data_IF_486336642475
#
_entry.id   IF_486336642475
#
_cell.length_a   1.000
_cell.length_b   1.000
_cell.length_c   1.000
_cell.angle_alpha   90.00
_cell.angle_beta   90.00
_cell.angle_gamma   90.00
#
_symmetry.space_group_name_H-M   'P 1'
#
loop_
_entity.id
_entity.type
_entity.pdbx_description
1 polymer ?
#
# COMPACT_ATOMS: atom_id res chain seq x y z
N UNK A 1 -29.09 4.86 16.57
CA UNK A 1 -27.79 4.88 16.02
C UNK A 1 -26.66 5.38 17.00
N UNK A 2 -25.99 4.81 17.70
CA UNK A 2 -25.22 5.28 18.36
C UNK A 2 -23.62 5.56 17.63
N UNK A 3 -23.58 6.04 16.54
CA UNK A 3 -22.03 6.89 16.33
C UNK A 3 -21.42 7.59 16.74
N UNK A 4 -20.55 7.27 17.67
CA UNK A 4 -19.76 7.76 18.46
C UNK A 4 -18.57 8.89 17.10
N UNK A 5 -18.60 9.84 17.09
CA UNK A 5 -17.80 10.57 16.60
C UNK A 5 -16.48 11.11 17.05
N UNK A 6 -15.67 10.81 16.22
CA UNK A 6 -13.98 11.31 16.97
C UNK A 6 -14.37 12.47 17.48
N UNK A 7 -13.72 12.55 18.96
CA UNK A 7 -13.54 13.95 19.67
C UNK A 7 -12.27 14.81 18.58
N UNK A 8 -12.72 16.28 18.80
CA UNK A 8 -11.63 16.82 18.17
C UNK A 8 -10.06 16.63 18.52
N UNK A 9 -10.05 15.98 19.37
CA UNK A 9 -8.54 15.45 19.91
C UNK A 9 -7.85 14.55 19.15
N UNK A 10 -9.13 13.87 18.81
CA UNK A 10 -8.70 12.23 17.72
C UNK A 10 -8.97 12.90 16.33
N UNK A 11 -9.16 13.93 15.92
CA UNK A 11 -9.16 14.45 14.52
C UNK A 11 -8.25 15.03 14.26
N UNK A 12 -7.30 15.71 15.33
CA UNK A 12 -6.03 16.63 15.51
C UNK A 12 -4.85 15.42 15.37
N UNK A 13 -5.09 14.64 15.97
CA UNK A 13 -3.67 13.72 16.08
C UNK A 13 -3.97 12.58 14.64
N UNK A 14 -5.23 12.14 14.17
CA UNK A 14 -5.05 11.66 13.09
C UNK A 14 -4.72 12.28 11.77
N UNK A 15 -4.97 14.25 11.77
CA UNK A 15 -4.69 14.84 10.90
C UNK A 15 -3.00 14.97 11.09
N UNK A 16 -2.58 15.07 12.14
CA UNK A 16 -1.31 15.47 12.45
C UNK A 16 -0.24 14.00 11.87
N UNK A 17 -0.48 12.95 12.60
CA UNK A 17 0.23 11.65 11.94
C UNK A 17 -0.08 11.68 10.21
N UNK A 18 -0.93 11.53 9.84
CA UNK A 18 -1.77 11.42 8.42
C UNK A 18 -0.46 12.30 7.72
N UNK A 19 -0.39 13.45 8.32
CA UNK A 19 0.63 14.46 7.29
C UNK A 19 1.88 14.35 7.74
N UNK A 20 2.49 14.01 8.54
CA UNK A 20 3.70 12.98 9.24
C UNK A 20 3.81 11.93 7.77
N UNK A 21 3.21 10.70 7.88
CA UNK A 21 3.48 9.77 7.24
C UNK A 21 3.60 9.80 5.65
N UNK A 22 3.39 11.46 5.24
CA UNK A 22 3.90 11.87 3.57
C UNK A 22 5.13 12.51 3.83
N UNK A 23 5.93 12.73 4.85
CA UNK A 23 7.12 13.23 4.67
C UNK A 23 7.96 12.14 4.31
N UNK A 24 9.37 12.69 3.36
CA UNK A 24 10.24 11.88 3.42
C UNK A 24 11.80 12.00 4.52
N UNK A 25 11.07 12.69 5.23
CA UNK A 25 12.35 13.33 6.33
C UNK A 25 11.86 12.75 7.66
N UNK A 26 12.88 11.26 7.64
CA UNK A 26 13.27 10.51 9.26
C UNK A 26 13.03 11.65 10.89
N UNK A 27 13.49 12.86 10.34
CA UNK A 27 13.23 13.37 11.87
C UNK A 27 11.80 13.73 11.85
N UNK A 28 10.95 14.78 11.10
CA UNK A 28 9.72 14.63 11.19
C UNK A 28 8.83 13.33 12.04
N UNK A 29 9.61 12.22 11.70
CA UNK A 29 8.14 10.86 11.36
C UNK A 29 8.77 10.20 12.61
N UNK A 30 9.79 10.60 12.97
CA UNK A 30 10.68 10.33 14.65
C UNK A 30 10.04 11.30 15.69
N UNK A 31 9.80 12.51 15.36
CA UNK A 31 9.17 13.44 16.42
C UNK A 31 7.91 13.22 16.42
N UNK A 32 7.01 12.64 15.60
CA UNK A 32 5.35 12.61 15.57
C UNK A 32 5.38 10.95 16.68
N UNK A 33 6.39 10.24 16.39
CA UNK A 33 5.94 9.20 17.07
C UNK A 33 5.79 8.81 18.53
N UNK A 34 6.12 9.77 19.36
CA UNK A 34 5.67 9.69 20.75
C UNK A 34 4.18 9.84 21.02
N UNK A 35 3.59 11.10 20.52
CA UNK A 35 2.28 11.50 20.23
C UNK A 35 1.23 11.21 20.01
N UNK A 36 1.53 9.75 18.77
CA UNK A 36 0.62 9.00 18.06
C UNK A 36 0.66 7.78 19.04
N UNK A 37 1.48 7.37 20.09
CA UNK A 37 1.78 6.66 20.88
C UNK A 37 0.80 6.85 22.08
N UNK A 38 0.74 8.26 22.14
CA UNK A 38 -0.19 9.04 23.46
C UNK A 38 -1.73 8.77 22.89
N UNK A 39 -2.11 9.04 21.62
CA UNK A 39 -2.88 9.29 21.13
C UNK A 39 -3.25 7.72 21.04
N UNK A 40 -3.11 6.87 20.43
CA UNK A 40 -3.49 5.41 20.01
C UNK A 40 -3.74 4.39 22.09
N UNK A 41 -2.71 4.77 22.66
CA UNK A 41 -3.14 4.78 24.65
C UNK A 41 -4.39 5.56 25.17
N UNK A 42 -5.22 6.65 24.41
CA UNK A 42 -6.14 6.88 24.97
C UNK A 42 -7.05 7.02 24.37
N UNK A 43 -6.82 6.15 22.41
CA UNK A 43 -7.96 6.16 21.87
C UNK A 43 -7.81 4.59 21.27
N UNK A 44 -7.76 3.91 22.13
CA UNK A 44 -7.23 2.13 21.36
C UNK A 44 -7.98 1.97 20.32
N UNK A 45 -9.03 2.16 20.26
CA UNK A 45 -10.24 1.47 19.00
C UNK A 45 -10.54 2.40 18.01
N UNK A 46 -9.45 3.70 17.78
CA UNK A 46 -9.16 4.31 16.44
C UNK A 46 -8.16 3.75 15.61
N UNK A 47 -8.94 2.81 14.60
CA UNK A 47 -7.88 2.38 13.78
C UNK A 47 -7.58 3.18 12.31
N UNK A 48 -7.89 4.61 12.36
CA UNK A 48 -7.14 5.41 11.86
C UNK A 48 -5.69 6.13 12.70
N UNK A 49 -5.34 5.63 13.60
CA UNK A 49 -3.90 5.93 14.25
C UNK A 49 -3.19 4.47 14.51
N UNK A 50 -4.02 3.70 14.38
CA UNK A 50 -2.99 2.65 13.94
C UNK A 50 -2.60 2.22 12.69
N UNK A 51 -3.63 2.83 11.95
CA UNK A 51 -2.93 2.91 10.30
C UNK A 51 -2.06 4.09 9.71
N UNK A 52 -2.26 5.21 10.57
CA UNK A 52 -0.97 6.09 10.30
C UNK A 52 0.43 5.73 11.32
N UNK A 53 0.36 5.06 12.19
CA UNK A 53 1.09 4.55 13.18
C UNK A 53 2.26 3.25 12.02
N UNK A 54 1.24 2.51 11.51
CA UNK A 54 2.22 1.56 10.79
C UNK A 54 2.87 2.13 9.71
N UNK A 55 1.83 3.33 8.30
CA UNK A 55 2.59 3.57 7.75
C UNK A 55 3.90 4.63 8.32
N UNK A 56 3.73 5.79 9.46
CA UNK A 56 5.02 6.21 10.08
C UNK A 56 6.03 4.82 9.88
N UNK A 57 5.79 4.06 11.26
CA UNK A 57 7.08 2.64 10.73
C UNK A 57 7.57 2.53 9.68
N UNK A 58 6.58 1.86 8.63
CA UNK A 58 7.23 1.48 7.03
C UNK A 58 7.97 2.81 6.81
N UNK A 59 7.50 4.19 7.06
CA UNK A 59 8.61 5.00 6.33
C UNK A 59 9.85 5.47 6.55
N UNK A 60 9.91 4.84 8.04
CA UNK A 60 10.89 4.53 9.01
C UNK A 60 11.69 3.25 8.65
N UNK A 61 11.71 2.31 7.43
CA UNK A 61 11.86 1.02 7.24
C UNK A 61 12.31 0.15 8.70
N UNK A 62 11.14 0.37 9.47
CA UNK A 62 10.98 -0.28 10.98
C UNK A 62 9.91 -1.83 10.30
N UNK A 63 9.60 -2.42 9.77
CA UNK A 63 8.87 -3.16 9.17
C UNK A 63 8.15 -4.37 10.14
N UNK A 64 8.74 -4.83 11.23
CA UNK A 64 8.20 -5.43 12.10
C UNK A 64 7.95 -5.34 12.94
N UNK A 65 8.18 -3.63 13.56
CA UNK A 65 7.30 -2.94 14.40
C UNK A 65 6.42 -2.34 13.54
N UNK A 66 5.89 -2.34 11.95
CA UNK A 66 4.90 -1.86 11.63
C UNK A 66 4.02 -3.12 11.69
N UNK A 67 4.32 -4.51 11.59
CA UNK A 67 3.41 -5.96 11.37
C UNK A 67 2.25 -5.85 11.84
N UNK A 68 2.31 -5.74 13.35
CA UNK A 68 1.35 -5.72 14.50
C UNK A 68 0.46 -4.53 14.42
N UNK A 69 0.52 -3.44 14.00
CA UNK A 69 -0.19 -2.20 13.49
C UNK A 69 -1.03 -2.46 12.41
N UNK A 70 -0.24 -3.17 11.32
CA UNK A 70 -0.66 -3.47 9.90
C UNK A 70 -1.91 -4.80 10.22
N UNK A 71 -1.57 -5.59 11.19
CA UNK A 71 -2.40 -6.50 11.04
C UNK A 71 -4.01 -6.41 11.98
N UNK A 72 -3.61 -5.19 12.74
CA UNK A 72 -4.41 -4.76 13.39
C UNK A 72 -5.27 -4.19 12.51
N UNK A 73 -5.39 -2.90 11.36
CA UNK A 73 -6.01 -2.50 10.52
C UNK A 73 -6.46 -3.58 9.78
N UNK A 74 -5.91 -4.52 9.20
CA UNK A 74 -6.04 -5.24 8.22
C UNK A 74 -7.26 -6.53 8.80
N UNK A 75 -7.31 -7.01 9.97
CA UNK A 75 -8.39 -7.68 10.61
C UNK A 75 -9.70 -6.65 10.67
N UNK A 76 -9.34 -5.38 10.99
CA UNK A 76 -10.48 -4.60 11.08
C UNK A 76 -11.22 -3.74 9.46
N UNK A 77 -10.51 -3.88 9.02
CA UNK A 77 -10.82 -3.75 7.49
C UNK A 77 -10.47 -4.41 6.15
N UNK A 78 -10.61 -5.65 6.40
CA UNK A 78 -10.63 -7.10 5.81
C UNK A 78 -11.01 -6.86 4.08
N UNK A 79 -12.14 -6.21 3.87
CA UNK A 79 -13.55 -6.24 2.90
C UNK A 79 -11.99 -4.91 2.18
N UNK A 80 -11.86 -4.00 2.45
CA UNK A 80 -11.04 -2.58 1.85
C UNK A 80 -9.68 -3.06 1.73
N UNK A 81 -9.17 -2.85 0.18
CA UNK A 81 -8.39 -2.95 -0.59
C UNK A 81 -6.76 -2.20 -0.15
N UNK A 82 -7.18 -1.30 0.41
CA UNK A 82 -5.95 -0.52 0.90
C UNK A 82 -5.45 -1.07 2.34
N UNK A 83 -5.90 -1.81 2.98
CA UNK A 83 -5.91 -2.58 4.08
C UNK A 83 -4.59 -3.40 3.52
N UNK A 84 -5.21 -4.48 2.69
CA UNK A 84 -4.50 -5.36 2.19
C UNK A 84 -3.07 -5.01 1.32
N UNK A 85 -3.28 -3.85 0.88
CA UNK A 85 -2.18 -3.38 0.46
C UNK A 85 -1.07 -2.96 0.93
N UNK A 86 -1.65 -2.08 2.61
CA UNK A 86 -0.43 -2.09 3.30
C UNK A 86 0.14 -2.81 4.35
N UNK A 87 -0.98 -3.90 4.69
CA UNK A 87 -0.03 -5.29 4.71
C UNK A 87 1.12 -6.03 3.89
N UNK A 88 0.85 -6.30 2.31
CA UNK A 88 1.85 -6.13 1.51
C UNK A 88 2.56 -5.32 1.39
N UNK A 89 3.05 -3.98 1.64
CA UNK A 89 4.02 -3.12 1.89
C UNK A 89 5.11 -3.84 2.96
N UNK A 90 4.20 -3.80 4.03
CA UNK A 90 4.70 -4.05 5.64
C UNK A 90 5.67 -5.35 5.18
N UNK A 91 5.08 -6.41 4.78
CA UNK A 91 5.72 -7.45 4.16
C UNK A 91 6.87 -7.85 2.93
N UNK A 92 6.54 -7.01 2.03
CA UNK A 92 7.61 -6.58 0.83
C UNK A 92 9.05 -6.82 1.34
N UNK A 93 9.75 -6.06 2.30
CA UNK A 93 11.03 -6.48 2.40
C UNK A 93 11.23 -7.76 2.86
N UNK A 94 10.77 -8.64 3.97
CA UNK A 94 10.65 -9.53 5.09
C UNK A 94 10.45 -11.45 4.37
N UNK A 95 9.17 -10.93 4.15
CA UNK A 95 8.50 -11.86 3.27
C UNK A 95 7.52 -11.89 2.04
N UNK A 96 8.29 -11.43 0.91
CA UNK A 96 7.85 -11.20 -0.26
C UNK A 96 6.90 -12.30 -0.74
N UNK A 97 7.18 -13.20 -0.29
CA UNK A 97 5.66 -14.35 -0.71
C UNK A 97 4.59 -14.21 0.17
N UNK A 98 4.04 -13.42 1.29
CA UNK A 98 3.32 -13.04 1.91
C UNK A 98 2.87 -11.46 1.02
N UNK A 99 3.66 -10.79 1.26
CA UNK A 99 3.75 -9.57 0.19
C UNK A 99 2.51 -9.66 -0.92
N UNK A 100 3.57 -10.74 -2.13
CA UNK A 100 2.40 -11.08 -3.50
C UNK A 100 1.15 -11.44 -2.58
N UNK A 101 0.54 -12.35 -1.82
CA UNK A 101 -0.57 -12.83 -1.83
C UNK A 101 -1.15 -11.74 -1.18
N UNK A 102 -0.97 -10.89 0.03
CA UNK A 102 -1.36 -9.55 0.31
C UNK A 102 -2.42 -8.55 -1.19
N UNK A 103 -0.78 -8.38 -1.95
CA UNK A 103 -1.71 -7.74 -2.95
C UNK A 103 -2.75 -8.07 -4.20
N UNK A 104 -2.70 -9.39 -4.33
CA UNK A 104 -3.70 -10.35 -4.59
C UNK A 104 -4.97 -10.06 -3.96
N UNK A 105 -4.70 -10.41 -2.90
CA UNK A 105 -5.90 -10.15 -1.75
C UNK A 105 -6.91 -8.84 -2.03
N UNK A 106 -5.63 -7.42 -1.53
CA UNK A 106 -6.34 -6.28 -2.26
C UNK A 106 -7.24 -6.04 -3.68
N UNK A 107 -6.66 -6.60 -4.65
CA UNK A 107 -6.98 -7.07 -6.12
C UNK A 107 -8.29 -7.86 -6.29
N UNK A 108 -8.48 -8.38 -5.30
CA UNK A 108 -9.93 -9.17 -5.24
C UNK A 108 -11.11 -8.78 -4.33
N UNK A 109 -10.16 -7.44 -3.56
CA UNK A 109 -11.09 -6.70 -2.42
C UNK A 109 -11.76 -5.86 -3.19
N UNK A 110 -11.33 -5.20 -4.12
CA UNK A 110 -11.65 -3.90 -5.37
C UNK A 110 -10.89 -4.17 -6.84
N UNK A 111 -12.31 -4.44 -7.75
CA UNK A 111 -12.14 -4.70 -8.73
C UNK A 111 -12.02 -3.06 -9.84
N UNK A 112 -11.97 -2.09 -9.27
CA UNK A 112 -12.15 -0.44 -9.78
C UNK A 112 -10.62 -0.34 -9.85
N UNK A 113 -10.53 -0.29 -11.57
CA UNK A 113 -9.15 0.48 -11.68
C UNK A 113 -8.64 1.25 -11.65
N UNK A 114 -9.05 2.31 -11.27
CA UNK A 114 -8.98 3.55 -10.57
C UNK A 114 -8.39 3.79 -9.34
N UNK A 115 -8.69 2.81 -8.46
CA UNK A 115 -8.03 2.59 -7.09
C UNK A 115 -7.14 2.10 -7.00
N UNK A 116 -6.66 0.99 -7.87
CA UNK A 116 -6.10 -0.36 -7.62
C UNK A 116 -5.03 -0.35 -8.51
N UNK A 117 -4.61 0.64 -9.14
CA UNK A 117 -3.59 0.83 -10.30
C UNK A 117 -2.09 0.48 -9.04
N UNK A 118 -1.65 1.14 -8.53
CA UNK A 118 -1.02 0.78 -7.89
C UNK A 118 -0.53 -0.05 -7.04
N UNK A 119 -1.55 -1.12 -6.33
CA UNK A 119 -1.33 -2.10 -6.36
C UNK A 119 -0.82 -3.39 -7.40
N UNK A 120 -1.36 -3.10 -8.52
CA UNK A 120 -1.56 -3.38 -9.76
C UNK A 120 0.18 -3.55 -9.80
N UNK A 121 0.81 -2.36 -9.82
CA UNK A 121 2.17 -1.82 -10.20
C UNK A 121 3.10 -3.07 -9.04
N UNK A 122 2.42 -3.09 -7.81
CA UNK A 122 3.22 -3.55 -6.97
C UNK A 122 3.29 -5.19 -7.28
N UNK A 123 2.51 -5.53 -7.72
CA UNK A 123 1.80 -6.64 -7.87
C UNK A 123 3.08 -7.16 -8.80
N UNK A 124 2.81 -6.47 -10.14
CA UNK A 124 3.57 -7.02 -10.97
C UNK A 124 5.39 -6.85 -11.09
N UNK A 125 5.73 -5.56 -10.13
CA UNK A 125 7.16 -6.11 -9.44
C UNK A 125 7.40 -7.49 -9.12
N UNK A 126 6.61 -7.72 -8.17
CA UNK A 126 6.55 -9.17 -7.41
C UNK A 126 6.47 -10.17 -7.63
N UNK A 127 5.72 -10.38 -9.36
CA UNK A 127 5.85 -11.31 -10.12
C UNK A 127 6.65 -11.53 -10.91
N UNK A 128 7.54 -10.51 -11.55
CA UNK A 128 8.85 -10.06 -12.05
C UNK A 128 9.53 -10.26 -11.83
N UNK A 129 10.66 -10.35 -10.23
CA UNK A 129 11.22 -10.88 -9.52
C UNK A 129 10.96 -12.33 -9.39
N UNK A 130 9.87 -12.46 -9.47
CA UNK A 130 10.00 -14.33 -9.19
C UNK A 130 10.04 -15.43 -10.99
N UNK A 131 10.19 -14.02 -11.34
CA UNK A 131 10.11 -14.55 -13.14
C UNK A 131 9.25 -14.92 -13.97
N UNK A 132 7.97 -14.45 -13.23
CA UNK A 132 6.50 -15.05 -13.82
C UNK A 132 6.00 -13.39 -14.76
N UNK A 133 7.21 -12.70 -15.70
CA UNK A 133 7.21 -11.81 -16.50
C UNK A 133 5.66 -11.97 -17.21
N UNK A 134 5.15 -13.07 -17.77
CA UNK A 134 3.90 -12.86 -18.67
C UNK A 134 2.40 -11.95 -17.67
N UNK A 135 2.60 -12.72 -16.43
CA UNK A 135 1.46 -12.08 -15.57
C UNK A 135 1.84 -10.81 -15.26
N UNK A 136 3.18 -10.38 -14.78
CA UNK A 136 3.53 -8.95 -14.66
C UNK A 136 3.22 -8.03 -15.55
N UNK A 137 3.44 -8.42 -17.03
CA UNK A 137 3.02 -7.70 -18.02
C UNK A 137 2.42 -7.02 -18.27
N UNK A 138 1.17 -8.14 -17.72
CA UNK A 138 -0.22 -8.29 -17.66
C UNK A 138 -1.38 -7.05 -17.11
N UNK A 139 -0.63 -6.72 -15.25
CA UNK A 139 -0.50 -5.98 -14.40
C UNK A 139 -0.24 -4.92 -14.98
N UNK A 140 1.05 -4.60 -15.43
CA UNK A 140 1.32 -3.31 -15.99
C UNK A 140 0.71 -2.45 -17.36
N UNK A 141 0.01 -3.56 -18.02
CA UNK A 141 -0.66 -3.13 -19.48
C UNK A 141 -2.11 -2.71 -18.94
N UNK A 142 -2.48 -3.28 -17.83
CA UNK A 142 -3.92 -2.99 -17.64
C UNK A 142 -3.99 -1.78 -16.82
N UNK A 143 -2.61 -1.30 -15.91
CA UNK A 143 -2.95 0.00 -15.73
C UNK A 143 -2.47 1.11 -16.75
N UNK A 144 -2.10 1.32 -17.66
CA UNK A 144 -1.68 1.58 -18.75
C UNK A 144 -2.94 1.87 -19.77
N UNK A 145 -3.80 1.08 -19.99
CA UNK A 145 -4.32 1.11 -20.61
C UNK A 145 -5.58 1.80 -20.62
N UNK A 146 -5.63 1.68 -18.54
CA UNK A 146 -7.13 2.08 -18.06
C UNK A 146 -6.70 4.20 -18.13
N UNK A 147 -5.29 3.80 -17.64
CA UNK A 147 -4.94 5.80 -17.42
C UNK A 147 -5.05 6.31 -19.30
N UNK A 148 -4.86 5.68 -20.56
CA UNK A 148 -5.20 6.03 -21.48
C UNK A 148 -6.67 6.08 -22.25
N UNK A 149 -7.29 5.32 -21.42
CA UNK A 149 -8.93 5.53 -21.88
C UNK A 149 -9.23 6.58 -21.17
N UNK A 150 -8.77 6.89 -19.90
CA UNK A 150 -9.18 8.15 -18.99
C UNK A 150 -8.61 9.28 -19.69
N UNK A 151 -7.66 9.62 -20.06
CA UNK A 151 -6.90 10.57 -20.84
C UNK A 151 -5.85 11.41 -19.88
N UNK A 152 -5.43 10.11 -18.77
CA UNK A 152 -4.82 10.58 -17.48
C UNK A 152 -3.47 10.59 -17.80
N UNK A 153 -2.29 10.84 -17.10
CA UNK A 153 -0.58 10.63 -16.68
C UNK A 153 -0.68 9.28 -16.62
N UNK A 154 0.20 8.20 -17.37
CA UNK A 154 0.46 7.07 -17.19
C UNK A 154 1.92 6.83 -15.89
N UNK A 155 1.41 6.82 -14.55
CA UNK A 155 2.58 6.54 -13.20
C UNK A 155 3.82 6.46 -14.11
N UNK A 156 4.79 7.08 -13.30
CA UNK A 156 5.55 6.96 -13.61
C UNK A 156 6.92 5.23 -12.65
N UNK A 157 6.32 4.70 -11.91
CA UNK A 157 5.98 3.17 -11.87
C UNK A 157 5.57 2.42 -12.94
N UNK A 158 4.74 3.01 -13.81
CA UNK A 158 4.28 1.98 -15.00
C UNK A 158 5.11 2.37 -16.16
N UNK A 159 5.73 3.36 -16.20
CA UNK A 159 7.01 3.57 -17.44
C UNK A 159 8.23 2.97 -16.91
N UNK A 160 8.79 3.45 -15.73
CA UNK A 160 9.72 2.17 -15.08
C UNK A 160 9.71 1.03 -15.47
N UNK A 161 8.21 -0.01 -15.12
CA UNK A 161 8.49 -1.34 -15.14
C UNK A 161 8.29 -1.87 -16.69
N UNK A 162 7.42 -0.60 -17.25
CA UNK A 162 7.37 -1.24 -18.82
C UNK A 162 8.66 -0.71 -19.79
N UNK A 163 9.97 -0.04 -18.81
CA UNK A 163 10.98 -0.20 -19.76
C UNK A 163 12.15 -1.30 -19.08
N UNK A 164 11.52 -2.57 -18.21
CA UNK A 164 12.61 -2.98 -17.79
C UNK A 164 12.42 -4.27 -19.30
N UNK A 165 13.88 -5.10 -19.44
CA UNK A 165 14.34 -5.63 -20.11
C UNK A 165 13.22 -7.25 -20.03
N UNK A 166 12.80 -7.70 -19.08
CA UNK A 166 11.76 -8.76 -19.01
C UNK A 166 10.11 -8.11 -19.45
N UNK A 167 9.87 -7.40 -19.64
CA UNK A 167 8.68 -6.57 -20.17
C UNK A 167 9.12 -6.60 -21.85
N UNK A 168 10.13 -6.65 -22.35
CA UNK A 168 9.91 -6.62 -23.66
C UNK A 168 10.14 -8.57 -24.20
N UNK A 169 10.93 -9.25 -22.84
CA UNK A 169 10.88 -10.95 -23.11
C UNK A 169 9.81 -11.47 -23.46
N UNK A 170 8.40 -11.40 -21.99
CA UNK A 170 7.34 -11.50 -22.41
C UNK A 170 6.58 -11.19 -23.39
N UNK A 171 6.77 -10.23 -24.23
CA UNK A 171 6.11 -10.19 -25.48
C UNK A 171 6.48 -10.96 -26.77
N UNK A 172 7.92 -11.76 -26.56
CA UNK A 172 8.22 -12.45 -27.41
C UNK A 172 7.87 -14.47 -27.26
N UNK A 173 7.89 -14.19 -25.86
CA UNK A 173 7.47 -15.41 -25.14
C UNK A 173 5.53 -15.51 -25.40
N UNK A 174 4.85 -14.47 -25.51
CA UNK A 174 3.61 -14.73 -26.22
C UNK A 174 3.11 -15.11 -27.33
N UNK A 175 3.93 -14.65 -28.66
CA UNK A 175 4.07 -14.94 -29.79
C UNK A 175 4.41 -16.20 -30.46
N UNK A 176 4.61 -17.02 -29.52
CA UNK A 176 4.79 -18.34 -30.30
C UNK A 176 3.74 -19.23 -29.37
#
# INVERSE_FOLDING_TARGET
DGKEYPSLAEKVFQQASKDAAKSDNAHNLNYILPYINTAINKFPDNIWLQLNKAKLLLALGRNDDALAFGLTVTKSKVNDYWAWELLGDICAANTPDIALSCYCKALLSSNDDKFTGKVRLKLAERMAERGDYSSARGEVERVISYRESEGQRIPEDATRLASQPWYREATASSSN
#
